data_IF_393848786315
#
_entry.id   IF_393848786315
#
_cell.length_a   1.000
_cell.length_b   1.000
_cell.length_c   1.000
_cell.angle_alpha   90.00
_cell.angle_beta   90.00
_cell.angle_gamma   90.00
#
_symmetry.space_group_name_H-M   'P 1'
#
loop_
_entity.id
_entity.type
_entity.pdbx_description
1 polymer ?
#
# COMPACT_ATOMS: atom_id res chain seq x y z
N UNK A 1 -12.54 8.03 -21.63
CA UNK A 1 -13.17 6.56 -21.47
C UNK A 1 -12.76 6.08 -20.62
N UNK A 2 -13.59 5.69 -19.23
CA UNK A 2 -13.38 5.04 -18.39
C UNK A 2 -12.29 3.35 -18.22
N UNK A 3 -11.27 3.68 -17.60
CA UNK A 3 -10.03 2.73 -17.77
C UNK A 3 -10.25 1.55 -16.99
N UNK A 4 -9.94 0.52 -16.98
CA UNK A 4 -10.42 -1.15 -16.69
C UNK A 4 -8.82 -1.11 -15.84
N UNK A 5 -8.99 -1.11 -14.41
CA UNK A 5 -7.95 -1.51 -12.90
C UNK A 5 -7.88 -3.14 -12.97
N UNK A 6 -6.91 -3.99 -13.61
CA UNK A 6 -6.80 -5.12 -14.38
C UNK A 6 -6.07 -5.35 -12.51
N UNK A 7 -5.58 -4.92 -12.13
CA UNK A 7 -4.78 -5.36 -10.18
C UNK A 7 -6.13 -5.50 -10.01
N UNK A 8 -7.36 -4.63 -9.63
CA UNK A 8 -8.60 -4.91 -9.04
C UNK A 8 -9.49 -5.95 -9.35
N UNK A 9 -9.53 -6.03 -11.22
CA UNK A 9 -10.35 -7.33 -11.78
C UNK A 9 -9.75 -8.80 -11.21
N UNK A 10 -8.13 -8.79 -11.04
CA UNK A 10 -8.11 -10.12 -10.51
C UNK A 10 -8.07 -9.91 -9.78
N UNK A 11 -7.89 -9.26 -8.21
CA UNK A 11 -8.40 -9.50 -7.40
C UNK A 11 -9.71 -9.64 -7.09
N UNK A 12 -10.49 -9.15 -7.51
CA UNK A 12 -11.81 -9.52 -7.15
C UNK A 12 -12.24 -10.81 -7.60
N UNK A 13 -11.57 -11.73 -9.22
CA UNK A 13 -11.70 -12.71 -9.60
C UNK A 13 -11.28 -13.46 -8.05
N UNK A 14 -10.43 -13.63 -7.92
CA UNK A 14 -9.86 -14.62 -6.18
C UNK A 14 -10.53 -14.23 -5.63
N UNK A 15 -11.09 -12.94 -4.92
CA UNK A 15 -11.85 -13.37 -3.66
C UNK A 15 -13.07 -13.88 -4.05
N UNK A 16 -13.62 -14.05 -5.42
CA UNK A 16 -14.98 -14.57 -5.79
C UNK A 16 -14.92 -15.88 -5.48
N UNK A 17 -13.32 -16.63 -5.58
CA UNK A 17 -12.75 -18.14 -5.81
C UNK A 17 -13.01 -18.55 -7.34
N UNK A 18 -13.22 -17.67 -8.51
CA UNK A 18 -13.26 -18.15 -9.40
C UNK A 18 -11.77 -18.05 -10.59
N UNK A 19 -11.62 -19.57 -10.73
CA UNK A 19 -10.61 -19.16 -12.08
C UNK A 19 -10.50 -18.37 -13.01
N UNK A 20 -9.67 -17.77 -13.87
CA UNK A 20 -10.11 -17.39 -15.27
C UNK A 20 -10.25 -17.89 -16.20
N UNK A 21 -10.65 -19.28 -16.24
CA UNK A 21 -11.46 -19.90 -17.40
C UNK A 21 -13.10 -19.67 -16.47
N UNK A 22 -13.54 -20.02 -15.67
CA UNK A 22 -14.83 -19.82 -14.82
C UNK A 22 -15.01 -18.20 -15.05
N UNK A 23 -14.36 -17.20 -14.56
CA UNK A 23 -14.78 -15.65 -15.06
C UNK A 23 -15.52 -15.24 -16.43
N UNK A 24 -14.30 -15.52 -16.95
CA UNK A 24 -14.42 -15.59 -18.75
C UNK A 24 -15.88 -16.27 -18.88
N UNK A 25 -16.29 -17.51 -18.48
CA UNK A 25 -17.44 -18.57 -18.96
C UNK A 25 -18.83 -17.84 -18.28
N UNK A 26 -18.68 -16.94 -17.17
CA UNK A 26 -19.33 -16.03 -16.48
C UNK A 26 -20.04 -14.64 -17.20
N UNK A 27 -18.87 -13.96 -17.55
CA UNK A 27 -19.13 -12.33 -18.19
C UNK A 27 -19.13 -12.89 -19.37
N UNK A 28 -18.99 -14.30 -20.05
CA UNK A 28 -18.99 -13.95 -21.72
C UNK A 28 -17.85 -13.32 -22.31
N UNK A 29 -16.80 -12.82 -21.69
CA UNK A 29 -15.40 -12.93 -22.24
C UNK A 29 -14.70 -13.86 -22.59
N UNK A 30 -13.84 -13.77 -23.69
CA UNK A 30 -13.11 -14.67 -24.22
C UNK A 30 -12.16 -14.92 -23.06
N UNK A 31 -11.69 -16.22 -23.01
CA UNK A 31 -10.40 -16.48 -22.28
C UNK A 31 -8.95 -15.86 -22.17
N UNK A 32 -8.87 -15.61 -23.90
CA UNK A 32 -7.61 -14.97 -24.17
C UNK A 32 -7.58 -13.51 -23.88
N UNK A 33 -8.89 -12.78 -23.84
CA UNK A 33 -8.74 -11.26 -23.76
C UNK A 33 -8.65 -11.62 -21.91
N UNK A 34 -10.05 -11.95 -21.10
CA UNK A 34 -9.24 -11.56 -19.85
C UNK A 34 -7.78 -11.92 -18.84
N UNK A 35 -7.51 -12.81 -19.79
CA UNK A 35 -5.93 -13.18 -19.68
C UNK A 35 -5.02 -12.43 -20.13
N UNK A 36 -5.27 -11.46 -20.87
CA UNK A 36 -4.74 -10.12 -21.21
C UNK A 36 -4.54 -9.40 -20.59
N UNK A 37 -5.76 -8.97 -20.02
CA UNK A 37 -6.17 -8.06 -19.27
C UNK A 37 -5.82 -7.74 -18.10
N UNK A 38 -6.19 -9.14 -17.34
CA UNK A 38 -4.77 -9.19 -16.27
C UNK A 38 -3.50 -9.34 -15.99
N UNK A 39 -3.25 -9.68 -17.20
CA UNK A 39 -1.17 -9.53 -17.92
C UNK A 39 -0.64 -8.05 -17.86
N UNK A 40 -2.35 -7.39 -18.29
CA UNK A 40 -1.89 -5.73 -18.17
C UNK A 40 -1.23 -5.40 -19.80
N UNK A 41 -1.32 -6.50 -20.47
CA UNK A 41 -1.12 -6.71 -22.19
C UNK A 41 -1.66 -6.28 -23.17
N UNK A 42 -3.30 -5.44 -22.85
CA UNK A 42 -3.75 -5.57 -24.38
C UNK A 42 -4.44 -3.78 -23.89
N UNK A 43 -5.10 -3.26 -25.23
CA UNK A 43 -5.79 -1.95 -24.84
C UNK A 43 -6.82 -1.81 -24.03
N UNK A 44 -7.47 -0.64 -23.56
CA UNK A 44 -8.59 -0.23 -22.75
C UNK A 44 -9.80 -1.00 -22.78
N UNK A 45 -9.89 -2.11 -22.35
CA UNK A 45 -11.44 -3.08 -23.31
C UNK A 45 -12.73 -1.95 -23.10
N UNK A 46 -13.58 -2.35 -23.64
CA UNK A 46 -15.06 -1.94 -23.91
C UNK A 46 -15.71 -1.51 -22.59
N UNK A 47 -16.37 -0.16 -22.94
CA UNK A 47 -17.20 -0.26 -21.23
C UNK A 47 -18.26 -1.61 -21.21
N UNK A 48 -18.89 -2.38 -22.27
CA UNK A 48 -19.87 -2.94 -21.68
C UNK A 48 -19.05 -4.47 -21.49
N UNK A 49 -17.38 -4.86 -21.68
CA UNK A 49 -16.89 -5.74 -21.83
C UNK A 49 -16.80 -5.55 -19.85
N UNK A 50 -16.03 -4.21 -19.25
CA UNK A 50 -15.95 -4.28 -18.07
C UNK A 50 -17.14 -4.24 -17.12
N UNK A 51 -18.50 -4.07 -17.36
CA UNK A 51 -19.52 -4.03 -17.11
C UNK A 51 -20.18 -5.90 -17.19
N UNK A 52 -20.01 -6.74 -18.15
CA UNK A 52 -20.11 -7.27 -17.61
C UNK A 52 -18.98 -8.71 -17.05
N UNK A 53 -17.60 -8.25 -16.79
CA UNK A 53 -17.29 -8.57 -16.31
C UNK A 53 -17.36 -8.59 -14.79
N UNK A 54 -17.58 -6.72 -14.08
CA UNK A 54 -18.38 -6.56 -12.65
C UNK A 54 -19.57 -7.71 -11.97
N UNK A 55 -20.57 -7.36 -13.40
CA UNK A 55 -21.91 -8.18 -13.19
C UNK A 55 -21.67 -9.96 -13.15
N UNK A 56 -20.40 -11.03 -13.80
CA UNK A 56 -19.70 -11.92 -12.94
C UNK A 56 -19.20 -12.02 -11.87
N UNK A 57 -18.32 -11.22 -11.36
CA UNK A 57 -17.88 -10.95 -10.59
C UNK A 57 -19.28 -10.75 -8.61
N UNK A 58 -19.95 -10.33 -9.26
CA UNK A 58 -20.73 -9.42 -8.11
C UNK A 58 -20.46 -8.18 -7.58
N UNK A 59 -20.02 -7.51 -8.44
CA UNK A 59 -19.71 -6.33 -8.18
C UNK A 59 -19.95 -4.67 -8.58
N UNK A 60 -19.75 -3.40 -8.28
CA UNK A 60 -19.84 -2.70 -9.12
C UNK A 60 -19.28 -2.52 -10.35
N UNK A 61 -19.81 -1.66 -11.42
CA UNK A 61 -18.14 -1.55 -12.70
C UNK A 61 -17.30 -0.43 -11.96
N UNK A 62 -17.37 0.46 -10.98
CA UNK A 62 -17.09 1.00 -10.71
C UNK A 62 -15.79 0.60 -9.51
N UNK A 63 -15.85 -0.38 -9.55
CA UNK A 63 -14.85 -1.06 -8.19
C UNK A 63 -13.80 -1.90 -9.41
N UNK A 64 -13.78 -2.14 -10.36
CA UNK A 64 -12.70 -2.25 -11.51
C UNK A 64 -12.58 -1.60 -12.47
N UNK A 65 -13.20 -0.36 -12.16
CA UNK A 65 -12.05 0.87 -13.37
C UNK A 65 -11.33 1.94 -12.59
N UNK A 66 -10.24 1.90 -13.00
CA UNK A 66 -9.38 3.13 -12.80
C UNK A 66 -10.33 4.72 -12.58
N UNK A 67 -10.24 5.23 -11.15
CA UNK A 67 -11.03 6.51 -11.06
C UNK A 67 -9.68 7.39 -11.13
N UNK A 68 -9.79 8.22 -11.71
CA UNK A 68 -9.22 9.33 -11.35
C UNK A 68 -8.95 10.51 -10.42
N UNK A 69 -9.98 10.32 -9.96
CA UNK A 69 -10.27 11.62 -8.43
C UNK A 69 -11.44 10.64 -7.64
N UNK A 70 -10.76 10.79 -6.23
CA UNK A 70 -12.36 10.44 -5.69
C UNK A 70 -12.67 11.38 -4.53
N UNK A 71 -13.95 11.61 -4.38
CA UNK A 71 -14.91 12.49 -3.74
C UNK A 71 -14.94 12.47 -2.51
N UNK A 72 -14.09 13.64 -1.77
CA UNK A 72 -13.47 13.89 -0.74
C UNK A 72 -14.38 14.93 0.20
N UNK A 73 -15.61 14.43 0.97
CA UNK A 73 -16.19 15.61 2.14
C UNK A 73 -15.75 16.02 3.10
N UNK A 74 -15.31 17.28 3.36
CA UNK A 74 -14.25 17.76 4.53
C UNK A 74 -15.04 17.10 5.84
N UNK A 75 -14.15 16.37 6.84
CA UNK A 75 -14.85 16.05 7.97
C UNK A 75 -14.15 17.00 9.54
N UNK A 76 -15.13 17.48 10.17
CA UNK A 76 -14.58 18.89 10.55
C UNK A 76 -13.61 17.93 11.59
N UNK A 77 -13.53 16.27 12.25
CA UNK A 77 -13.02 15.49 12.86
C UNK A 77 -11.64 15.26 12.62
N UNK A 78 -11.36 15.59 10.97
CA UNK A 78 -10.15 14.88 10.73
C UNK A 78 -9.50 16.57 10.64
N UNK A 79 -8.44 16.39 10.79
CA UNK A 79 -7.43 17.65 11.04
C UNK A 79 -5.95 17.81 9.80
N UNK A 80 -5.61 16.41 9.91
CA UNK A 80 -4.34 15.96 9.44
C UNK A 80 -4.82 14.74 9.08
N UNK A 81 -4.01 13.97 7.81
CA UNK A 81 -3.95 12.49 7.24
C UNK A 81 -2.63 12.04 7.58
N UNK A 82 -2.08 10.74 7.63
CA UNK A 82 -0.69 9.83 8.06
C UNK A 82 -1.35 8.82 7.01
N UNK A 83 -0.22 8.98 5.42
CA UNK A 83 -0.27 7.27 4.95
C UNK A 83 0.86 6.62 5.00
N UNK A 84 0.70 5.40 5.28
CA UNK A 84 2.11 4.92 5.46
C UNK A 84 2.59 4.70 3.92
N UNK A 85 3.67 3.91 3.42
CA UNK A 85 4.22 4.13 2.43
C UNK A 85 4.10 2.59 1.54
N UNK A 86 4.40 1.09 2.92
CA UNK A 86 4.75 0.30 2.24
C UNK A 86 3.41 -0.58 2.09
N UNK A 87 2.65 -0.99 0.93
CA UNK A 87 0.84 -1.24 1.43
C UNK A 87 0.31 -0.76 1.43
N UNK A 88 0.40 0.42 1.41
CA UNK A 88 -0.56 1.84 0.91
C UNK A 88 -0.15 2.36 -0.28
N UNK A 89 1.32 3.16 -0.17
CA UNK A 89 1.07 3.66 -1.66
C UNK A 89 2.38 2.79 -2.75
N UNK A 90 3.20 1.46 -1.95
CA UNK A 90 3.54 1.13 -3.00
C UNK A 90 3.81 -0.64 -2.57
N UNK A 91 3.25 -1.14 -3.79
CA UNK A 91 3.52 -2.68 -3.26
C UNK A 91 5.16 -2.60 -3.00
N UNK A 92 5.68 -3.82 -2.42
CA UNK A 92 7.00 -3.82 -1.78
C UNK A 92 7.31 -5.27 -1.92
N UNK A 93 5.86 -6.38 -1.54
CA UNK A 93 6.61 -7.59 -1.12
C UNK A 93 7.17 -8.48 -2.10
N UNK A 94 6.41 -8.20 -3.64
CA UNK A 94 7.18 -8.87 -5.03
C UNK A 94 8.62 -8.95 -4.62
N UNK A 95 9.65 -8.24 -4.28
CA UNK A 95 10.44 -7.85 -4.14
C UNK A 95 11.17 -9.01 -3.71
N UNK A 96 10.83 -8.90 -2.05
CA UNK A 96 11.20 -10.32 -1.46
C UNK A 96 10.85 -11.39 -2.31
N UNK A 97 10.05 -11.75 -2.96
CA UNK A 97 9.93 -13.08 -3.95
C UNK A 97 11.31 -13.01 -5.06
N UNK A 98 11.22 -12.13 -5.79
CA UNK A 98 12.56 -11.80 -6.68
C UNK A 98 13.86 -12.29 -6.38
N UNK A 99 13.80 -11.69 -5.30
CA UNK A 99 15.33 -12.06 -3.80
C UNK A 99 15.44 -13.31 -3.96
N UNK A 100 14.09 -14.19 -3.47
CA UNK A 100 14.49 -15.62 -3.16
C UNK A 100 14.88 -16.08 -4.15
N UNK A 101 14.00 -15.83 -5.47
CA UNK A 101 14.30 -16.76 -6.42
C UNK A 101 15.59 -16.09 -7.11
N UNK A 102 16.30 -15.14 -7.28
CA UNK A 102 17.67 -14.39 -7.54
C UNK A 102 18.80 -15.69 -6.77
N UNK A 103 18.39 -15.65 -5.65
CA UNK A 103 19.29 -16.46 -4.70
C UNK A 103 19.22 -17.94 -4.14
N UNK A 104 17.91 -18.57 -5.23
CA UNK A 104 17.80 -20.46 -5.31
C UNK A 104 17.36 -20.60 -4.09
N UNK A 105 16.48 -20.08 -3.24
CA UNK A 105 16.36 -20.13 -2.21
C UNK A 105 14.64 -20.41 -1.78
N UNK A 106 14.09 -21.27 -0.98
CA UNK A 106 12.80 -20.96 -0.92
C UNK A 106 12.33 -19.54 0.11
N UNK A 107 11.57 -18.53 -0.54
CA UNK A 107 10.97 -17.65 -0.10
C UNK A 107 10.20 -17.53 1.15
N UNK A 108 10.09 -17.99 1.96
CA UNK A 108 9.58 -18.40 3.52
C UNK A 108 10.96 -18.28 3.96
N UNK A 109 11.93 -19.28 3.92
CA UNK A 109 13.09 -19.05 5.03
C UNK A 109 13.69 -17.35 4.68
N UNK A 110 13.55 -16.94 3.66
CA UNK A 110 14.11 -15.63 3.27
C UNK A 110 13.72 -14.75 4.10
N UNK A 111 11.69 -14.80 4.14
CA UNK A 111 11.33 -13.53 4.61
C UNK A 111 11.48 -14.02 6.27
N UNK A 112 11.76 -15.32 6.71
CA UNK A 112 11.92 -15.47 7.88
C UNK A 112 13.27 -14.64 8.26
N UNK A 113 14.27 -14.85 8.14
CA UNK A 113 15.85 -14.05 8.21
C UNK A 113 15.57 -12.41 7.86
N UNK A 114 14.56 -12.43 7.21
CA UNK A 114 14.08 -10.82 6.93
C UNK A 114 13.39 -10.39 7.94
N UNK A 115 11.83 -10.78 8.66
CA UNK A 115 11.33 -10.23 9.31
C UNK A 115 11.70 -10.06 11.20
N UNK A 116 13.05 -11.05 10.87
CA UNK A 116 13.55 -11.26 12.34
C UNK A 116 15.13 -9.63 12.19
N UNK A 117 15.10 -9.38 11.24
CA UNK A 117 15.57 -7.91 11.08
C UNK A 117 15.18 -6.49 10.56
N UNK A 118 14.24 -6.87 9.86
CA UNK A 118 13.35 -5.94 9.27
C UNK A 118 13.82 -4.11 10.04
N UNK A 119 13.29 -4.93 11.61
CA UNK A 119 12.85 -3.44 12.52
C UNK A 119 14.39 -2.75 12.85
N UNK A 120 15.69 -3.40 12.68
CA UNK A 120 17.13 -2.92 12.78
C UNK A 120 17.18 -2.30 11.63
N UNK A 121 17.12 -2.88 10.66
CA UNK A 121 17.19 -1.48 9.27
C UNK A 121 16.33 -0.56 9.17
N UNK A 122 14.70 -0.95 9.49
CA UNK A 122 13.86 0.44 9.62
C UNK A 122 14.47 1.55 10.48
N UNK A 123 14.86 0.73 11.72
CA UNK A 123 15.77 1.48 12.60
C UNK A 123 16.89 2.60 12.01
N UNK A 124 17.67 2.01 11.64
CA UNK A 124 19.06 2.52 10.87
C UNK A 124 20.03 2.01 11.36
N UNK A 125 19.91 0.94 12.34
CA UNK A 125 21.01 0.48 13.08
C UNK A 125 21.70 -0.80 12.40
N UNK A 126 21.25 -0.80 10.70
CA UNK A 126 21.78 -1.80 9.92
C UNK A 126 21.73 -1.56 8.40
N UNK A 127 22.35 -1.94 7.33
CA UNK A 127 21.93 -0.98 6.11
C UNK A 127 21.29 -2.39 5.36
N UNK A 128 20.66 -1.96 4.81
CA UNK A 128 20.41 -3.42 3.53
C UNK A 128 21.35 -3.58 2.83
N UNK A 129 22.22 -3.92 2.68
CA UNK A 129 23.17 -4.20 2.30
C UNK A 129 23.88 -5.43 3.36
N UNK A 130 24.02 -4.90 4.64
CA UNK A 130 24.24 -6.21 5.89
C UNK A 130 22.94 -6.69 6.22
N UNK A 131 21.87 -6.87 5.95
CA UNK A 131 20.50 -7.17 5.78
C UNK A 131 20.70 -8.60 4.81
N UNK A 132 20.97 -8.02 3.34
CA UNK A 132 21.11 -9.28 2.37
C UNK A 132 22.40 -9.64 2.36
N UNK A 133 23.85 -9.71 2.98
CA UNK A 133 24.81 -10.65 3.34
C UNK A 133 24.17 -11.33 4.38
N UNK A 134 23.33 -10.79 5.47
CA UNK A 134 23.21 -11.95 6.56
C UNK A 134 21.98 -12.97 6.06
N UNK A 135 21.33 -12.66 5.17
CA UNK A 135 20.46 -13.73 4.73
C UNK A 135 21.38 -14.47 3.68
N UNK A 136 22.32 -13.70 3.05
CA UNK A 136 23.11 -15.25 2.05
C UNK A 136 23.77 -15.66 3.12
N UNK A 137 24.28 -15.49 4.26
CA UNK A 137 25.08 -16.45 5.19
C UNK A 137 24.14 -17.18 5.71
N UNK A 138 23.06 -16.94 6.15
CA UNK A 138 21.90 -17.75 7.29
C UNK A 138 21.69 -18.87 5.99
N UNK A 139 21.48 -18.49 5.15
CA UNK A 139 21.13 -19.32 3.98
C UNK A 139 21.91 -20.17 3.09
N UNK A 140 22.98 -20.03 4.00
CA UNK A 140 24.21 -20.63 2.87
C UNK A 140 24.44 -20.87 1.40
N UNK A 141 24.03 -19.53 1.44
CA UNK A 141 24.58 -18.70 -0.21
C UNK A 141 25.96 -19.13 -0.62
N UNK A 142 26.95 -19.15 -1.61
CA UNK A 142 28.24 -19.10 -1.63
C UNK A 142 28.71 -17.20 -1.47
N UNK A 143 29.20 -16.70 -0.77
CA UNK A 143 29.45 -15.01 -0.60
C UNK A 143 30.63 -14.48 -1.50
N UNK A 144 30.68 -15.47 -2.24
CA UNK A 144 31.85 -14.76 -3.29
C UNK A 144 31.11 -15.49 -5.02
N UNK A 145 31.51 -15.00 -6.01
CA UNK A 145 31.36 -15.20 -7.19
C UNK A 145 29.91 -14.49 -7.63
N UNK A 146 29.41 -14.80 -9.20
CA UNK A 146 28.58 -13.79 -9.65
C UNK A 146 27.10 -14.03 -8.80
N UNK A 147 26.60 -14.88 -8.40
CA UNK A 147 25.80 -15.36 -7.56
C UNK A 147 25.32 -13.75 -6.17
N UNK A 148 26.54 -13.72 -5.38
CA UNK A 148 26.87 -12.50 -4.47
C UNK A 148 26.58 -11.57 -5.33
N UNK A 149 27.00 -11.45 -6.39
CA UNK A 149 27.47 -9.47 -7.03
C UNK A 149 25.95 -9.34 -7.43
N UNK A 150 25.24 -10.40 -7.85
CA UNK A 150 23.93 -10.21 -8.42
C UNK A 150 23.00 -9.60 -7.36
N UNK A 151 22.56 -10.55 -6.48
CA UNK A 151 21.94 -10.40 -4.89
C UNK A 151 22.22 -9.05 -4.48
N UNK A 152 23.24 -8.74 -4.75
CA UNK A 152 23.62 -6.98 -3.44
C UNK A 152 23.46 -6.06 -4.87
N UNK A 153 22.97 -6.00 -5.55
CA UNK A 153 22.42 -5.18 -6.68
C UNK A 153 21.83 -4.04 -5.79
N UNK A 154 21.97 -2.89 -5.48
CA UNK A 154 21.08 -1.99 -5.03
C UNK A 154 19.68 -1.61 -5.42
N UNK A 155 19.79 -1.77 -6.73
CA UNK A 155 18.68 -1.24 -7.73
C UNK A 155 17.55 -2.76 -7.83
N UNK A 156 17.94 -3.60 -7.65
CA UNK A 156 17.16 -5.15 -7.60
C UNK A 156 15.83 -4.87 -6.52
N UNK A 157 16.16 -4.34 -5.45
CA UNK A 157 14.59 -4.25 -4.42
C UNK A 157 13.59 -3.57 -4.50
N UNK A 158 14.29 -2.37 -5.71
CA UNK A 158 13.21 -1.45 -5.89
C UNK A 158 12.46 -1.62 -7.40
N UNK A 159 13.16 -2.45 -8.58
CA UNK A 159 12.69 -3.11 -9.66
C UNK A 159 11.63 -3.73 -9.48
N UNK A 160 11.17 -4.48 -8.87
CA UNK A 160 9.83 -5.43 -8.48
C UNK A 160 9.06 -4.66 -7.36
N UNK A 161 9.16 -3.47 -7.11
CA UNK A 161 8.28 -2.64 -6.40
C UNK A 161 7.13 -1.89 -7.43
N UNK A 162 6.18 -1.59 -7.13
CA UNK A 162 4.80 -1.16 -7.98
C UNK A 162 3.86 -0.28 -7.01
N UNK A 163 3.67 1.42 -7.98
CA UNK A 163 2.91 2.08 -7.17
C UNK A 163 1.44 1.45 -7.15
N UNK A 164 0.80 2.05 -6.50
CA UNK A 164 -0.41 1.35 -5.51
C UNK A 164 -1.42 2.57 -6.06
N UNK A 165 -1.34 2.31 -7.67
CA UNK A 165 -2.30 3.66 -8.46
C UNK A 165 -3.75 4.30 -7.73
N UNK A 166 -4.22 3.36 -7.40
CA UNK A 166 -5.63 3.74 -6.76
C UNK A 166 -5.43 4.48 -5.32
N UNK A 167 -4.50 4.11 -4.67
CA UNK A 167 -3.95 5.03 -3.18
C UNK A 167 -3.60 6.40 -3.81
N UNK A 168 -2.55 6.31 -4.68
CA UNK A 168 -1.78 7.54 -5.82
C UNK A 168 -3.29 8.78 -5.98
N UNK A 169 -4.11 8.24 -6.24
CA UNK A 169 -5.33 8.81 -6.71
C UNK A 169 -5.72 9.54 -5.50
N UNK A 170 -6.47 8.89 -4.50
CA UNK A 170 -7.02 9.03 -3.51
C UNK A 170 -6.49 10.09 -2.53
N UNK A 171 -4.44 9.89 -2.50
CA UNK A 171 -3.78 10.75 -1.68
C UNK A 171 -3.92 12.54 -1.86
N UNK A 172 -3.99 12.04 -3.85
CA UNK A 172 -4.47 13.48 -4.15
C UNK A 172 -5.60 14.60 -4.09
N UNK A 173 -6.68 13.36 -4.24
CA UNK A 173 -7.81 14.08 -3.80
C UNK A 173 -8.27 14.32 -2.37
N UNK A 174 -7.27 13.57 -1.48
CA UNK A 174 -7.36 14.04 -0.05
C UNK A 174 -6.65 15.28 0.41
N UNK A 175 -5.25 15.30 -0.20
CA UNK A 175 -4.75 16.59 -0.09
C UNK A 175 -5.57 17.80 -1.00
N UNK A 176 -6.31 18.23 -1.40
CA UNK A 176 -6.95 19.07 -1.76
C UNK A 176 -7.46 19.74 -0.86
N UNK A 177 -7.55 19.06 0.34
CA UNK A 177 -8.58 19.68 1.36
C UNK A 177 -8.01 19.57 3.19
N UNK A 178 -7.23 18.60 2.99
CA UNK A 178 -6.26 18.18 4.15
C UNK A 178 -4.91 17.99 4.07
N UNK A 179 -4.05 18.24 5.38
CA UNK A 179 -2.78 18.39 5.61
C UNK A 179 -2.71 17.06 5.55
N UNK A 180 -1.44 16.14 4.84
CA UNK A 180 -1.03 15.29 4.93
C UNK A 180 0.30 15.44 5.34
N UNK A 181 1.06 14.36 5.33
CA UNK A 181 2.30 13.47 6.17
C UNK A 181 2.24 11.67 5.49
N UNK A 182 3.35 11.58 5.39
CA UNK A 182 3.72 10.22 5.30
C UNK A 182 4.68 9.59 6.83
N UNK A 183 4.01 8.23 7.45
CA UNK A 183 4.80 7.79 8.25
C UNK A 183 4.78 5.87 8.39
N UNK A 184 6.01 6.21 8.05
CA UNK A 184 6.68 4.91 7.25
C UNK A 184 8.05 4.18 8.08
N UNK A 185 8.09 2.75 8.32
CA UNK A 185 9.11 1.88 8.42
C UNK A 185 9.90 1.82 7.07
N UNK A 186 10.84 2.20 6.93
CA UNK A 186 11.65 2.15 5.47
C UNK A 186 13.24 2.04 5.55
N UNK A 187 13.36 1.88 4.34
CA UNK A 187 15.04 1.43 4.23
C UNK A 187 15.78 2.59 3.96
N UNK A 188 16.91 3.36 4.55
CA UNK A 188 17.04 4.46 4.17
C UNK A 188 17.93 4.72 2.50
N UNK A 189 18.27 3.63 1.96
CA UNK A 189 19.01 3.43 1.00
C UNK A 189 18.34 3.45 0.19
N UNK A 190 16.58 3.14 -0.02
CA UNK A 190 15.57 2.88 -1.30
C UNK A 190 14.50 3.92 -1.53
N UNK A 191 14.74 4.86 0.25
CA UNK A 191 13.74 6.10 0.13
C UNK A 191 13.62 7.18 -0.89
N UNK A 192 14.82 7.81 -1.61
CA UNK A 192 14.99 8.72 -2.18
C UNK A 192 14.53 8.17 -3.79
N UNK A 193 14.71 6.52 -4.33
CA UNK A 193 14.38 5.81 -4.79
C UNK A 193 12.47 6.05 -5.54
N UNK A 194 11.89 6.21 -4.07
CA UNK A 194 10.74 5.80 -4.06
C UNK A 194 10.19 7.54 -4.83
N UNK A 195 10.53 8.36 -4.84
CA UNK A 195 10.24 9.17 -5.34
C UNK A 195 10.84 9.43 -6.76
N UNK A 196 12.11 9.92 -6.93
CA UNK A 196 12.78 9.07 -8.34
C UNK A 196 11.55 8.30 -9.48
N UNK A 197 11.73 7.30 -8.89
CA UNK A 197 10.97 6.24 -9.77
C UNK A 197 9.24 5.82 -10.22
N UNK A 198 8.93 7.40 -9.04
CA UNK A 198 7.50 7.68 -8.86
C UNK A 198 6.65 6.38 -8.30
N UNK A 199 7.10 5.47 -7.55
CA UNK A 199 6.70 4.63 -6.54
C UNK A 199 5.71 5.56 -6.10
N UNK A 200 6.12 6.66 -5.42
CA UNK A 200 5.67 7.67 -4.33
C UNK A 200 5.37 8.72 -5.45
N UNK A 201 4.11 9.51 -5.25
CA UNK A 201 3.62 10.69 -5.79
C UNK A 201 4.79 11.93 -5.01
N UNK A 202 5.65 12.68 -6.07
CA UNK A 202 6.61 13.67 -5.70
C UNK A 202 5.25 14.62 -5.50
N UNK A 203 4.47 15.37 -4.19
CA UNK A 203 3.95 16.17 -3.39
C UNK A 203 3.96 17.01 -2.52
N UNK A 204 3.63 18.10 -2.14
CA UNK A 204 4.17 18.87 -0.91
C UNK A 204 3.73 18.37 0.37
N UNK A 205 4.04 17.00 0.77
CA UNK A 205 3.84 16.62 2.25
C UNK A 205 4.16 17.46 3.12
N UNK A 206 3.44 17.94 4.57
CA UNK A 206 3.83 18.45 5.68
C UNK A 206 4.53 18.33 6.32
N UNK A 207 4.85 16.51 6.04
CA UNK A 207 5.83 15.62 7.22
C UNK A 207 5.79 14.66 6.55
N UNK A 208 7.01 14.00 7.05
CA UNK A 208 7.53 12.73 6.29
C UNK A 208 8.70 12.15 7.60
N UNK A 209 7.81 11.60 7.94
CA UNK A 209 8.43 10.66 9.83
C UNK A 209 8.98 9.27 8.89
N UNK A 210 9.72 9.00 8.76
CA UNK A 210 11.14 8.16 8.02
C UNK A 210 11.49 7.64 9.57
N UNK A 211 11.14 5.73 9.84
CA UNK A 211 11.79 5.43 11.26
C UNK A 211 13.28 5.29 11.41
N UNK A 212 14.32 5.36 10.18
CA UNK A 212 15.41 5.40 10.38
C UNK A 212 16.54 6.38 10.57
N UNK A 213 15.49 7.95 10.31
CA UNK A 213 15.96 8.88 10.53
C UNK A 213 15.19 9.21 12.00
N UNK A 214 14.55 8.63 12.88
CA UNK A 214 14.15 9.36 14.14
C UNK A 214 14.44 7.72 14.53
N UNK A 215 14.86 6.84 14.83
CA UNK A 215 15.56 5.59 15.22
C UNK A 215 14.54 5.40 16.16
N UNK A 216 12.99 5.30 15.34
CA UNK A 216 11.92 4.46 16.03
C UNK A 216 11.15 3.70 15.31
N UNK A 217 10.32 2.70 15.14
CA UNK A 217 9.53 1.74 13.83
C UNK A 217 8.38 2.14 14.68
N UNK A 218 6.78 1.78 13.36
CA UNK A 218 5.54 1.30 14.18
C UNK A 218 6.27 -0.01 14.86
N UNK A 219 5.15 -0.29 16.02
CA UNK A 219 4.26 0.20 16.32
C UNK A 219 4.76 1.06 17.64
N UNK A 220 6.15 0.94 17.62
CA UNK A 220 6.54 1.86 18.85
C UNK A 220 5.55 2.88 19.52
N UNK A 221 5.46 3.20 20.65
CA UNK A 221 4.98 4.83 20.45
C UNK A 221 5.73 5.90 20.25
N UNK A 222 7.07 5.58 20.72
CA UNK A 222 7.96 6.81 20.23
C UNK A 222 7.43 7.58 18.60
N UNK A 223 7.32 6.31 17.64
CA UNK A 223 7.41 7.28 16.83
C UNK A 223 5.91 7.70 16.20
N UNK A 224 4.44 7.45 17.26
CA UNK A 224 4.06 8.27 17.31
C UNK A 224 3.58 9.84 17.68
N UNK A 225 4.67 9.59 18.39
CA UNK A 225 4.53 10.69 19.85
C UNK A 225 5.55 11.76 18.68
N UNK A 226 6.34 11.56 17.80
CA UNK A 226 7.30 12.03 17.29
C UNK A 226 6.11 13.12 15.90
N UNK A 227 5.63 11.65 15.10
CA UNK A 227 4.56 12.26 14.31
C UNK A 227 3.53 12.91 14.48
N UNK A 228 2.66 13.05 15.65
CA UNK A 228 1.80 14.06 16.58
C UNK A 228 2.86 15.25 16.37
N UNK A 229 3.43 15.69 17.41
CA UNK A 229 4.67 16.86 17.12
C UNK A 229 5.08 17.18 15.45
N UNK A 230 5.21 16.94 14.90
CA UNK A 230 5.51 17.34 13.85
C UNK A 230 4.00 17.54 12.90
N UNK A 231 2.80 16.76 13.39
CA UNK A 231 1.90 17.35 12.62
C UNK A 231 1.17 18.95 13.14
N UNK A 232 1.74 18.72 14.30
CA UNK A 232 1.10 20.23 15.60
C UNK A 232 -0.29 19.77 15.55
N UNK A 233 -0.99 18.59 15.48
CA UNK A 233 -2.52 18.78 15.57
C UNK A 233 -2.51 17.56 16.68
N UNK A 234 -3.94 17.80 17.64
CA UNK A 234 -4.00 16.73 18.64
C UNK A 234 -4.62 15.07 17.92
N UNK A 235 -4.23 14.64 18.86
CA UNK A 235 -4.22 12.88 18.68
C UNK A 235 -5.54 12.64 17.70
N UNK A 236 -6.73 13.07 18.50
CA UNK A 236 -7.55 12.80 18.09
C UNK A 236 -8.46 13.44 16.46
N UNK A 237 -7.57 14.04 16.21
CA UNK A 237 -7.87 14.96 14.73
C UNK A 237 -6.88 14.15 13.69
N UNK A 238 -6.48 13.53 13.97
CA UNK A 238 -5.24 12.58 13.27
C UNK A 238 -6.05 11.53 12.47
N UNK A 239 -6.18 11.07 11.20
CA UNK A 239 -6.09 10.14 11.04
C UNK A 239 -5.47 8.98 9.99
N UNK A 240 -5.10 7.98 10.28
CA UNK A 240 -3.72 7.13 10.09
C UNK A 240 -4.43 5.77 9.06
N UNK A 241 -3.84 5.74 7.71
CA UNK A 241 -3.81 5.33 7.10
C UNK A 241 -2.45 4.02 6.89
N UNK A 242 -2.95 2.68 7.12
CA UNK A 242 -1.98 1.53 6.96
C UNK A 242 -2.46 0.45 7.32
N UNK A 243 -1.67 -0.98 6.18
CA UNK A 243 -1.38 -2.02 6.34
C UNK A 243 -1.76 -2.86 6.87
N UNK A 244 -0.61 -2.87 8.47
CA UNK A 244 -0.54 -3.13 9.68
C UNK A 244 -1.44 -3.38 10.38
N UNK A 245 -2.33 -4.15 11.31
CA UNK A 245 -3.33 -4.27 12.04
C UNK A 245 -2.65 -3.89 13.54
N UNK A 246 -1.47 -4.41 13.08
CA UNK A 246 -0.88 -3.59 15.04
C UNK A 246 -0.27 -2.13 15.10
N UNK A 247 -0.22 -2.00 13.50
CA UNK A 247 0.10 -0.20 13.49
C UNK A 247 -0.83 0.25 14.13
N UNK A 248 -2.06 0.20 13.13
CA UNK A 248 -3.41 0.64 13.30
C UNK A 248 -4.21 1.08 14.71
N UNK A 249 -3.67 -0.43 15.74
CA UNK A 249 -3.81 -0.49 16.74
C UNK A 249 -3.46 0.01 17.85
N UNK A 250 -2.15 0.46 17.68
CA UNK A 250 -0.84 1.24 18.35
C UNK A 250 -1.47 2.81 18.32
N UNK A 251 -1.97 3.25 16.34
CA UNK A 251 -2.74 4.42 16.55
C UNK A 251 -3.72 4.98 17.39
N UNK A 252 -4.95 3.28 17.06
CA UNK A 252 -5.80 3.90 17.91
C UNK A 252 -6.01 3.67 19.60
N UNK A 253 -4.86 3.27 20.34
CA UNK A 253 -4.33 3.59 21.90
C UNK A 253 -4.09 5.06 22.14
N UNK A 254 -2.98 5.35 21.15
CA UNK A 254 -3.17 6.89 21.41
C UNK A 254 -3.87 7.91 21.11
N UNK A 255 -5.43 7.44 20.90
CA UNK A 255 -6.37 8.41 20.49
C UNK A 255 -7.15 8.65 19.26
N UNK A 256 -6.40 8.20 17.85
CA UNK A 256 -5.77 8.78 16.64
C UNK A 256 -7.21 8.12 15.93
N UNK A 257 -7.95 8.51 15.59
CA UNK A 257 -8.51 7.91 14.06
C UNK A 257 -7.17 6.90 13.19
N UNK A 258 -8.03 5.67 12.94
CA UNK A 258 -7.03 4.94 12.23
C UNK A 258 -7.88 3.93 11.40
N UNK A 259 -7.13 3.60 10.58
CA UNK A 259 -8.11 2.39 9.60
C UNK A 259 -7.17 1.39 8.73
N UNK A 260 -7.32 0.04 8.59
CA UNK A 260 -6.67 -0.52 7.93
C UNK A 260 -6.97 -0.55 6.70
N UNK A 261 -5.68 -1.09 5.95
CA UNK A 261 -5.61 -0.82 4.50
C UNK A 261 -5.21 -2.28 3.74
N UNK A 262 -6.00 -2.68 2.80
CA UNK A 262 -5.46 -4.03 2.00
C UNK A 262 -5.38 -3.52 0.73
N UNK A 263 -3.93 -3.80 0.78
CA UNK A 263 -3.18 -3.85 -0.37
C UNK A 263 -3.56 -4.21 -1.59
N UNK A 264 -4.17 -5.34 -1.39
CA UNK A 264 -4.86 -6.28 -2.37
C UNK A 264 -6.16 -5.99 -2.75
N UNK A 265 -6.59 -5.09 -2.05
CA UNK A 265 -8.09 -4.58 -2.31
C UNK A 265 -8.11 -3.33 -2.01
N UNK A 266 -7.38 -2.13 -2.42
CA UNK A 266 -6.99 -0.72 -2.39
C UNK A 266 -8.22 -0.13 -2.26
N UNK A 267 -8.75 -0.12 -3.58
CA UNK A 267 -10.63 0.45 -3.52
C UNK A 267 -11.43 0.08 -3.01
N UNK A 268 -11.36 -1.23 -2.40
CA UNK A 268 -12.73 -1.50 -1.06
C UNK A 268 -12.08 -0.90 0.17
N UNK A 269 -10.52 -0.73 0.63
CA UNK A 269 -9.96 -0.03 1.64
C UNK A 269 -10.39 1.46 1.23
N UNK A 270 -9.87 2.07 0.09
CA UNK A 270 -10.55 3.92 0.50
C UNK A 270 -11.80 3.96 0.35
N UNK A 271 -12.77 3.12 -0.14
CA UNK A 271 -14.42 3.83 -0.46
C UNK A 271 -14.43 3.14 1.31
N UNK A 272 -13.73 2.48 1.95
CA UNK A 272 -14.54 2.20 3.61
C UNK A 272 -14.14 3.93 4.01
N UNK A 273 -12.60 4.39 3.81
CA UNK A 273 -12.12 5.23 4.65
C UNK A 273 -13.17 6.46 3.89
N UNK A 274 -13.29 6.87 2.85
CA UNK A 274 -14.40 7.81 2.72
C UNK A 274 -15.63 7.77 3.08
N UNK A 275 -16.17 6.67 3.05
CA UNK A 275 -17.59 6.54 4.38
C UNK A 275 -17.53 6.99 5.20
N UNK A 276 -16.44 6.49 5.84
CA UNK A 276 -16.51 6.50 7.51
C UNK A 276 -15.34 7.77 7.84
N UNK A 277 -14.98 8.19 7.27
CA UNK A 277 -14.18 9.44 7.48
C UNK A 277 -14.01 11.10 6.78
N UNK A 278 -14.62 10.54 5.52
CA UNK A 278 -14.64 11.53 4.52
C UNK A 278 -16.22 11.78 4.29
N UNK A 279 -17.62 11.32 4.65
CA UNK A 279 -18.34 11.40 4.23
C UNK A 279 -19.77 12.46 4.40
N UNK A 280 -19.10 13.13 4.87
CA UNK A 280 -19.87 14.53 5.76
C UNK A 280 -20.98 14.16 6.56
N UNK A 281 -19.92 13.33 8.09
CA UNK A 281 -21.05 13.99 8.89
C UNK A 281 -21.88 14.73 9.60
N UNK A 282 -22.97 14.89 9.43
CA UNK A 282 -24.00 16.15 9.90
C UNK A 282 -24.00 15.28 11.59
N UNK A 283 -22.94 15.85 12.29
CA UNK A 283 -23.45 16.54 13.40
C UNK A 283 -24.61 16.85 13.92
N UNK A 284 -26.20 16.67 13.32
CA UNK A 284 -27.52 16.74 13.77
C UNK A 284 -28.10 15.91 13.69
N UNK A 285 -28.14 15.20 15.33
CA UNK A 285 -29.26 14.39 15.71
C UNK A 285 -29.47 14.74 17.01
N UNK A 286 -30.14 15.92 17.18
CA UNK A 286 -30.67 16.35 18.70
C UNK A 286 -31.62 15.69 19.26
N UNK A 287 -31.46 15.40 20.36
CA UNK A 287 -32.73 15.60 21.32
C UNK A 287 -32.49 15.48 22.51
N UNK A 288 -32.13 16.21 23.09
CA UNK A 288 -32.42 16.31 24.39
C UNK A 288 -34.26 16.58 24.16
N UNK A 289 -35.10 15.65 25.24
CA UNK A 289 -36.12 16.00 25.91
C UNK A 289 -36.89 14.91 25.89
N UNK A 290 -36.70 13.85 26.98
CA UNK A 290 -37.62 14.07 28.30
C UNK A 290 -37.16 13.39 29.34
#
# INVERSE_FOLDING_TARGET
MPKLDTAALKHKRLEAGLTQKELARRSGVSYSTLTKLEQGTTSSPSVTVIADLATALGCDSAEVLEVSEYDITPNPDVWFVYFDVGGVLVHWLPSLEAFAERINRPENTVKAVFHQFNDTVCRGNMTMEELQLLILLRLQVPLKGKARDEALQRTTWMEDMRPITPTHNFLRSVMEHYKVGLLTNVFREYYPGFFQQGLVPNLSYQTLIRSYEVGYVKPEQEIYQIAEQAAGTPPERILFIDDSRVNVNAARERGWQAEWFDEYAPRASIQRIIREYFSGTDSQGSRNKK
#
